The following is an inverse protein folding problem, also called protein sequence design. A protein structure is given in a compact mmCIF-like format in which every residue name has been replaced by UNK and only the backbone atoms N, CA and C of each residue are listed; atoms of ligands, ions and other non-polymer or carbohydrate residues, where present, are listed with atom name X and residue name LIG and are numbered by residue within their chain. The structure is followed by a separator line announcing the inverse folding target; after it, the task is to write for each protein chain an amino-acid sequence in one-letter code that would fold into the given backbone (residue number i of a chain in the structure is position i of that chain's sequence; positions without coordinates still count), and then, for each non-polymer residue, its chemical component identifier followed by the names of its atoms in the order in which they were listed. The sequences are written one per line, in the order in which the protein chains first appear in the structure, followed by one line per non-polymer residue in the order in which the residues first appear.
data_IF_708353418337
#
_entry.id   IF_708353418337
#
_cell.length_a   1.000
_cell.length_b   1.000
_cell.length_c   1.000
_cell.angle_alpha   90.00
_cell.angle_beta   90.00
_cell.angle_gamma   90.00
#
_symmetry.space_group_name_H-M   'P 1'
#
loop_
_entity.id
_entity.type
_entity.pdbx_description
1 polymer ?
#
# COMPACT_ATOMS: atom_id res chain seq x y z
N UNK A 1 -19.57 55.30 19.76
CA UNK A 1 -19.58 54.15 18.70
C UNK A 1 -18.37 53.84 17.70
N UNK A 2 -17.02 55.14 17.38
CA UNK A 2 -15.82 54.44 17.07
C UNK A 2 -14.96 53.66 17.58
N UNK A 3 -15.28 53.07 19.06
CA UNK A 3 -14.23 52.75 19.76
C UNK A 3 -14.96 51.14 20.07
N UNK A 4 -16.32 50.79 19.62
CA UNK A 4 -16.73 49.67 19.73
C UNK A 4 -16.33 48.81 17.81
N UNK A 5 -15.90 49.93 17.45
CA UNK A 5 -15.70 49.11 15.96
C UNK A 5 -14.35 48.49 15.78
N UNK A 6 -13.78 49.14 16.64
CA UNK A 6 -12.19 48.24 16.50
C UNK A 6 -11.95 47.32 17.36
N UNK A 7 -13.00 47.10 18.94
CA UNK A 7 -12.74 45.90 19.51
C UNK A 7 -13.72 45.00 18.27
N UNK A 8 -14.64 45.22 17.70
CA UNK A 8 -15.20 44.25 17.22
C UNK A 8 -14.63 43.27 15.54
N UNK A 9 -13.31 44.71 15.10
CA UNK A 9 -12.59 43.95 14.12
C UNK A 9 -11.21 43.51 14.64
N UNK A 10 -10.89 43.54 15.87
CA UNK A 10 -9.64 42.63 16.74
C UNK A 10 -10.41 41.52 16.70
N UNK A 11 -11.73 41.62 17.33
CA UNK A 11 -12.44 40.27 17.58
C UNK A 11 -12.17 39.17 15.89
N UNK A 12 -12.68 39.61 15.10
CA UNK A 12 -12.88 39.17 13.97
C UNK A 12 -11.39 38.84 13.54
N UNK A 13 -10.59 39.85 13.38
CA UNK A 13 -9.15 39.02 13.44
C UNK A 13 -8.58 38.11 14.10
N UNK A 14 -9.17 37.47 15.24
CA UNK A 14 -8.74 36.67 16.54
C UNK A 14 -9.44 35.53 16.35
N UNK A 15 -10.78 35.84 15.77
CA UNK A 15 -11.65 34.28 15.26
C UNK A 15 -10.65 33.67 13.53
N UNK A 16 -10.57 34.80 13.00
CA UNK A 16 -10.03 34.28 12.03
C UNK A 16 -8.67 33.40 12.09
N UNK A 17 -7.72 34.44 13.01
CA UNK A 17 -6.09 33.81 13.23
C UNK A 17 -6.43 32.36 14.11
N UNK A 18 -7.60 31.88 14.11
CA UNK A 18 -7.32 30.58 15.03
C UNK A 18 -8.46 29.64 14.22
N UNK A 19 -8.58 29.95 12.90
CA UNK A 19 -8.28 28.65 11.79
C UNK A 19 -6.99 28.40 11.59
N UNK A 20 -6.53 28.05 12.72
CA UNK A 20 -5.34 27.44 12.87
C UNK A 20 -4.79 26.48 11.81
N UNK A 21 -3.60 26.99 10.64
CA UNK A 21 -3.49 25.77 9.44
C UNK A 21 -3.13 24.51 10.10
N UNK A 22 -4.06 23.36 9.37
CA UNK A 22 -3.89 22.10 9.91
C UNK A 22 -2.33 21.44 9.58
N UNK A 23 -1.73 21.28 10.79
CA UNK A 23 -0.49 20.72 10.50
C UNK A 23 0.29 20.05 9.43
N UNK A 24 2.05 19.75 9.34
CA UNK A 24 2.04 19.25 8.31
C UNK A 24 1.80 17.55 8.19
N UNK A 25 1.55 17.12 9.25
CA UNK A 25 1.06 15.56 10.01
C UNK A 25 -0.01 16.01 9.78
N UNK A 26 -0.89 16.70 9.99
CA UNK A 26 -2.77 16.36 9.73
C UNK A 26 -2.48 16.27 8.15
N UNK A 27 -1.86 17.19 7.48
CA UNK A 27 -2.43 16.94 5.95
C UNK A 27 -1.60 15.95 5.09
N UNK A 28 -0.79 15.48 5.85
CA UNK A 28 -0.23 14.02 5.31
C UNK A 28 -1.49 12.42 5.92
N UNK A 29 -1.52 12.76 7.11
CA UNK A 29 -2.89 11.88 7.55
C UNK A 29 -3.88 12.09 6.42
N UNK A 30 -4.20 13.25 6.23
CA UNK A 30 -5.59 13.61 5.57
C UNK A 30 -5.27 12.38 3.85
N UNK A 31 -4.24 13.12 3.48
CA UNK A 31 -3.63 12.47 1.53
C UNK A 31 -3.65 10.86 2.11
N UNK A 32 -2.97 10.48 2.58
CA UNK A 32 -2.82 9.00 3.08
C UNK A 32 -3.97 8.14 2.94
N UNK A 33 -5.17 8.96 4.23
CA UNK A 33 -6.25 8.22 3.65
C UNK A 33 -7.22 8.66 2.46
N UNK A 34 -7.29 9.40 1.64
CA UNK A 34 -7.38 9.39 0.46
C UNK A 34 -6.59 8.40 -0.42
N UNK A 35 -5.39 7.92 -0.02
CA UNK A 35 -5.16 7.04 -0.71
C UNK A 35 -5.47 5.51 -0.42
N UNK A 36 -5.48 5.55 0.80
CA UNK A 36 -6.51 3.77 1.32
C UNK A 36 -8.03 4.23 0.71
N UNK A 37 -8.46 5.22 0.92
CA UNK A 37 -9.63 5.26 0.12
C UNK A 37 -10.28 4.97 -1.10
N UNK A 38 -9.13 5.46 -1.66
CA UNK A 38 -8.96 5.25 -3.42
C UNK A 38 -8.96 3.68 -3.77
N UNK A 39 -7.41 3.40 -3.19
CA UNK A 39 -7.39 1.79 -2.96
C UNK A 39 -8.59 0.98 -2.82
N UNK A 40 -9.32 0.94 -1.92
CA UNK A 40 -10.63 0.64 -1.43
C UNK A 40 -12.12 0.46 -2.10
N UNK A 41 -12.09 1.68 -2.59
CA UNK A 41 -13.30 1.78 -3.85
C UNK A 41 -13.25 1.91 -4.88
N UNK A 42 -11.92 1.55 -5.27
CA UNK A 42 -10.95 1.38 -6.67
C UNK A 42 -11.08 2.40 -7.18
N UNK A 43 -11.04 3.77 -7.09
CA UNK A 43 -11.21 5.44 -7.43
C UNK A 43 -9.99 6.17 -7.48
N UNK A 44 -9.18 6.01 -8.93
CA UNK A 44 -8.07 6.57 -9.51
C UNK A 44 -8.13 7.73 -9.15
N UNK A 45 -9.42 9.09 -9.47
CA UNK A 45 -9.08 10.18 -8.96
C UNK A 45 -8.59 10.40 -7.29
N UNK A 46 -9.58 9.62 -6.52
CA UNK A 46 -9.20 9.41 -5.26
C UNK A 46 -7.66 9.59 -4.85
N UNK A 47 -7.25 8.75 -5.13
CA UNK A 47 -5.58 8.75 -5.16
C UNK A 47 -4.74 9.57 -5.70
N UNK A 48 -5.55 10.20 -6.83
CA UNK A 48 -4.82 11.15 -7.71
C UNK A 48 -4.71 12.27 -7.03
N UNK A 49 -5.75 12.60 -5.76
CA UNK A 49 -6.07 13.71 -5.07
C UNK A 49 -4.84 13.49 -3.74
N UNK A 50 -4.95 12.49 -3.45
CA UNK A 50 -3.82 12.34 -2.08
C UNK A 50 -2.54 12.49 -2.77
N UNK A 51 -2.00 11.85 -4.00
CA UNK A 51 -0.64 12.18 -4.52
C UNK A 51 -0.89 13.55 -4.74
N UNK A 52 -1.59 14.30 -5.23
CA UNK A 52 -1.18 16.01 -5.53
C UNK A 52 -0.60 16.32 -4.79
N UNK A 53 -2.28 16.62 -3.29
CA UNK A 53 -1.57 16.26 -1.56
C UNK A 53 -0.12 15.94 -1.07
N UNK A 54 -0.22 15.29 -1.22
CA UNK A 54 1.68 15.13 -0.60
C UNK A 54 3.08 15.88 -1.29
N UNK A 55 2.49 15.74 -3.11
CA UNK A 55 3.53 16.34 -3.85
C UNK A 55 3.62 17.99 -3.26
N UNK A 56 2.71 18.48 -3.21
CA UNK A 56 2.25 20.03 -2.17
C UNK A 56 3.25 20.32 -1.05
N UNK A 57 2.83 19.07 -0.51
CA UNK A 57 3.74 19.01 0.64
C UNK A 57 5.46 18.80 0.57
N UNK A 58 5.20 17.83 -0.08
CA UNK A 58 6.88 17.69 -0.11
C UNK A 58 7.59 18.85 -1.00
N UNK A 59 6.91 19.80 -2.10
CA UNK A 59 7.60 20.94 -2.67
C UNK A 59 7.95 22.00 -0.95
N UNK A 60 7.48 21.97 0.02
CA UNK A 60 7.44 22.94 1.26
C UNK A 60 8.15 21.91 2.50
N UNK A 61 8.21 21.06 2.31
CA UNK A 61 8.79 19.97 3.15
C UNK A 61 9.15 18.56 3.24
N UNK A 62 10.48 18.66 2.75
CA UNK A 62 10.83 17.97 1.50
C UNK A 62 11.51 16.32 2.80
N UNK A 63 10.95 15.26 3.31
CA UNK A 63 11.33 14.82 4.06
C UNK A 63 11.02 13.30 3.44
N UNK A 64 11.79 12.35 3.71
CA UNK A 64 11.95 10.91 3.37
C UNK A 64 10.77 10.40 3.31
N UNK A 65 9.96 10.69 4.56
CA UNK A 65 8.53 10.19 4.69
C UNK A 65 7.31 10.67 3.39
N UNK A 66 7.51 11.77 3.39
CA UNK A 66 6.33 12.29 2.62
C UNK A 66 6.76 11.59 1.06
N UNK A 67 8.28 11.73 0.48
CA UNK A 67 8.35 10.63 -0.34
C UNK A 67 8.10 9.23 -1.00
N UNK A 68 8.72 8.66 0.43
CA UNK A 68 7.87 7.16 0.78
C UNK A 68 6.11 7.20 -0.16
N UNK A 69 5.08 8.06 0.96
CA UNK A 69 3.99 8.42 0.24
C UNK A 69 3.62 8.33 -0.82
N UNK A 70 4.26 9.57 -1.55
CA UNK A 70 4.47 9.77 -3.18
C UNK A 70 4.83 8.52 -3.62
N UNK A 71 5.54 7.70 -3.40
CA UNK A 71 5.67 6.65 -4.22
C UNK A 71 4.86 5.15 -3.91
N UNK A 72 4.14 5.27 -2.79
CA UNK A 72 3.11 4.69 -2.52
C UNK A 72 1.49 4.85 -3.20
N UNK A 73 1.36 6.40 -3.33
CA UNK A 73 0.24 6.58 -3.74
C UNK A 73 0.39 6.18 -5.86
N UNK A 74 1.60 6.55 -6.45
CA UNK A 74 2.05 5.71 -7.61
C UNK A 74 1.73 4.19 -7.38
N UNK A 75 1.74 3.34 -6.62
CA UNK A 75 2.12 1.72 -6.77
C UNK A 75 0.94 1.60 -6.30
N UNK A 76 -0.27 2.28 -5.82
CA UNK A 76 -1.81 1.73 -5.47
C UNK A 76 -2.47 2.40 -7.42
N UNK A 77 -1.89 3.29 -7.67
CA UNK A 77 -2.40 3.79 -9.39
C UNK A 77 -1.91 2.79 -9.96
N UNK A 78 -0.57 1.89 -10.06
CA UNK A 78 -0.31 0.86 -10.97
C UNK A 78 -1.57 -0.60 -10.29
N UNK A 79 -1.34 -0.63 -9.34
CA UNK A 79 -2.15 -1.81 -8.43
C UNK A 79 -3.92 -2.10 -9.64
N UNK A 80 -4.53 -0.31 -9.62
CA UNK A 80 -5.86 -0.35 -9.86
C UNK A 80 -5.76 -0.41 -11.54
N UNK A 81 -4.84 -0.18 -12.18
CA UNK A 81 -4.50 -0.54 -13.74
C UNK A 81 -3.82 -1.89 -14.26
N UNK A 82 -3.82 -3.01 -13.13
CA UNK A 82 -3.20 -4.51 -13.50
C UNK A 82 -4.57 -5.27 -14.46
N UNK A 83 -5.87 -4.54 -14.33
CA UNK A 83 -6.87 -4.92 -15.69
C UNK A 83 -7.01 -4.42 -16.99
N UNK A 84 -6.15 -3.47 -16.92
CA UNK A 84 -5.75 -2.40 -18.35
C UNK A 84 -4.25 -2.23 -18.46
N UNK A 85 -3.50 -3.42 -18.72
CA UNK A 85 -2.42 -3.43 -18.81
C UNK A 85 -1.93 -2.68 -20.25
N UNK A 86 -3.01 -2.13 -20.98
CA UNK A 86 -1.83 -1.60 -22.62
C UNK A 86 -1.89 0.38 -22.05
N UNK A 87 -2.83 0.51 -20.97
CA UNK A 87 -2.68 1.71 -20.91
C UNK A 87 -1.05 2.16 -20.52
N UNK A 88 -0.39 2.96 -21.35
CA UNK A 88 0.49 3.41 -20.45
C UNK A 88 1.11 4.45 -19.67
N UNK A 89 0.10 4.93 -19.00
CA UNK A 89 -0.19 6.01 -17.90
C UNK A 89 0.67 5.15 -16.94
N UNK A 90 -0.43 3.98 -16.22
CA UNK A 90 0.11 3.00 -15.34
C UNK A 90 1.32 2.64 -15.50
N UNK A 91 2.15 2.20 -16.71
CA UNK A 91 3.46 1.78 -17.05
C UNK A 91 4.37 2.77 -16.50
N UNK A 92 4.08 4.61 -16.82
CA UNK A 92 4.64 5.90 -16.33
C UNK A 92 4.43 5.42 -14.72
N UNK A 93 3.85 5.64 -14.41
CA UNK A 93 3.82 5.81 -12.31
C UNK A 93 4.22 4.42 -12.22
N UNK A 94 4.63 3.27 -12.46
CA UNK A 94 5.80 2.53 -12.12
C UNK A 94 6.23 2.67 -12.00
N UNK A 95 7.53 3.30 -13.55
CA UNK A 95 8.81 4.20 -13.42
C UNK A 95 9.06 5.06 -12.32
N UNK A 96 8.09 5.59 -12.03
CA UNK A 96 7.82 7.45 -11.80
C UNK A 96 7.95 6.41 -9.71
N UNK A 97 7.40 5.59 -9.49
CA UNK A 97 6.87 4.91 -8.33
C UNK A 97 8.95 4.41 -7.91
N UNK A 98 9.06 3.36 -8.93
CA UNK A 98 10.57 3.18 -8.71
C UNK A 98 11.73 4.08 -8.86
N UNK A 99 11.82 5.06 -9.78
CA UNK A 99 12.76 6.00 -9.18
C UNK A 99 12.81 6.87 -7.93
N UNK A 100 10.94 6.51 -7.51
CA UNK A 100 11.10 7.54 -6.27
C UNK A 100 11.81 6.14 -5.03
N UNK A 101 11.73 5.37 -5.05
CA UNK A 101 12.28 4.08 -4.25
C UNK A 101 13.61 4.22 -4.57
N UNK A 102 14.05 4.01 -5.12
CA UNK A 102 15.51 4.28 -5.57
C UNK A 102 16.39 5.57 -4.53
N UNK A 103 15.43 6.95 -5.22
CA UNK A 103 15.49 7.92 -4.30
C UNK A 103 16.03 7.58 -2.68
N UNK A 104 15.01 7.16 -2.28
CA UNK A 104 14.95 6.90 -0.75
C UNK A 104 15.96 5.76 -0.49
N UNK A 105 16.36 5.04 -1.12
CA UNK A 105 17.46 4.32 -0.55
C UNK A 105 18.51 4.32 -0.32
N UNK A 106 18.63 5.86 -1.19
CA UNK A 106 20.04 6.13 -1.50
C UNK A 106 19.92 7.47 0.19
N UNK A 107 18.89 8.01 0.50
CA UNK A 107 19.18 8.97 1.73
C UNK A 107 18.83 7.98 2.83
N UNK A 108 18.16 6.68 2.84
CA UNK A 108 18.20 5.92 4.12
C UNK A 108 17.76 4.78 3.36
N UNK A 109 19.03 3.72 3.30
CA UNK A 109 19.45 2.47 3.02
C UNK A 109 19.19 1.63 4.07
N UNK A 110 18.86 1.57 4.81
CA UNK A 110 18.37 1.19 5.88
C UNK A 110 16.36 0.71 6.64
N UNK A 111 16.38 1.52 5.49
CA UNK A 111 14.50 1.60 5.94
C UNK A 111 13.87 0.54 5.21
N UNK A 112 13.52 -0.49 5.90
CA UNK A 112 12.86 -1.65 5.50
C UNK A 112 11.32 -1.20 4.95
N UNK A 113 10.64 -0.28 4.95
CA UNK A 113 9.38 -0.16 4.36
C UNK A 113 9.65 -0.11 3.04
N UNK A 114 10.66 0.97 2.80
CA UNK A 114 11.59 1.20 1.28
C UNK A 114 11.87 -0.26 0.30
N UNK A 115 12.49 -1.02 1.13
CA UNK A 115 13.06 -2.54 0.19
C UNK A 115 11.45 -3.07 0.16
N UNK A 116 10.60 -2.86 0.80
CA UNK A 116 9.05 -4.00 0.87
C UNK A 116 8.46 -3.25 -0.29
N UNK A 117 8.23 -1.80 -0.14
CA UNK A 117 7.68 -1.39 -1.32
C UNK A 117 8.48 -1.57 -2.73
N UNK A 118 9.37 -1.30 -2.68
CA UNK A 118 10.82 -2.15 -3.92
C UNK A 118 9.72 -3.31 -4.31
N UNK A 119 10.28 -4.73 -3.78
CA UNK A 119 9.91 -5.51 -4.04
C UNK A 119 8.28 -5.79 -4.82
N UNK A 120 7.99 -5.11 -4.24
CA UNK A 120 6.20 -5.04 -4.70
C UNK A 120 5.93 -4.40 -6.21
N UNK A 121 6.62 -3.14 -6.07
CA UNK A 121 6.88 -2.47 -7.84
C UNK A 121 7.07 -3.18 -8.76
N UNK A 122 8.54 -4.29 -8.43
CA UNK A 122 9.22 -5.21 -8.76
C UNK A 122 8.16 -5.95 -9.65
N UNK A 123 7.46 -6.71 -8.53
CA UNK A 123 6.93 -7.72 -8.82
C UNK A 123 5.65 -7.07 -9.94
N UNK A 124 4.88 -5.92 -9.76
CA UNK A 124 4.52 -5.22 -10.67
C UNK A 124 4.92 -4.79 -12.16
N UNK A 125 6.20 -4.73 -11.95
CA UNK A 125 7.12 -5.04 -13.57
C UNK A 125 6.56 -5.78 -14.52
N UNK A 126 7.02 -7.37 -13.50
CA UNK A 126 6.63 -8.51 -14.30
C UNK A 126 4.98 -8.85 -14.27
N UNK A 127 4.06 -8.44 -14.31
CA UNK A 127 2.41 -8.22 -14.14
C UNK A 127 2.18 -7.15 -15.60
N UNK A 128 3.01 -6.54 -15.14
CA UNK A 128 2.49 -5.17 -16.87
C UNK A 128 3.30 -6.17 -17.85
N UNK A 129 4.78 -6.35 -17.48
CA UNK A 129 5.70 -6.61 -18.67
C UNK A 129 6.66 -8.63 -18.29
N UNK A 130 6.26 -9.62 -18.67
CA UNK A 130 6.13 -10.45 -18.11
C UNK A 130 7.79 -10.92 -18.75
N UNK A 131 7.96 -10.12 -19.77
CA UNK A 131 9.32 -10.01 -19.86
C UNK A 131 10.35 -10.43 -19.16
N UNK A 132 10.00 -8.92 -18.93
CA UNK A 132 11.50 -8.18 -17.29
C UNK A 132 11.24 -9.35 -16.44
N UNK A 133 10.74 -10.40 -15.83
CA UNK A 133 11.39 -11.54 -15.02
C UNK A 133 12.35 -11.89 -14.60
N UNK A 134 13.32 -12.17 -15.81
CA UNK A 134 14.83 -12.10 -15.52
C UNK A 134 15.50 -11.08 -14.92
N UNK A 135 15.03 -9.80 -14.92
CA UNK A 135 15.57 -8.99 -14.38
C UNK A 135 14.84 -8.23 -13.26
N UNK A 136 13.13 -8.06 -13.03
CA UNK A 136 12.80 -7.45 -11.39
C UNK A 136 12.52 -8.48 -10.82
N UNK A 137 12.66 -9.94 -11.81
CA UNK A 137 12.57 -10.89 -10.25
C UNK A 137 13.24 -10.93 -9.12
N UNK A 138 14.88 -11.28 -9.49
CA UNK A 138 15.98 -11.19 -9.02
C UNK A 138 15.69 -9.46 -7.88
N UNK A 139 15.61 -8.73 -8.24
CA UNK A 139 15.37 -7.38 -7.97
C UNK A 139 14.00 -7.33 -6.92
N UNK A 140 13.11 -8.43 -7.05
CA UNK A 140 11.97 -8.48 -6.11
C UNK A 140 12.40 -9.13 -5.10
N UNK A 141 12.86 -10.30 -5.06
CA UNK A 141 13.85 -10.86 -4.55
C UNK A 141 14.65 -10.47 -3.22
N UNK A 142 15.69 -10.00 -3.76
CA UNK A 142 16.58 -9.34 -3.20
C UNK A 142 15.84 -8.31 -2.24
N UNK A 143 15.03 -7.59 -2.52
CA UNK A 143 14.52 -6.16 -1.83
C UNK A 143 13.50 -6.89 -0.79
N UNK A 144 12.88 -7.68 -0.56
CA UNK A 144 11.84 -8.50 0.19
C UNK A 144 13.10 -9.29 1.26
N UNK A 145 13.62 -10.10 0.69
CA UNK A 145 15.23 -10.40 1.88
C UNK A 145 15.29 -9.36 2.49
N UNK A 146 15.94 -8.36 2.09
CA UNK A 146 16.61 -7.46 2.58
C UNK A 146 15.68 -6.22 3.15
N UNK A 147 14.41 -6.46 3.08
CA UNK A 147 13.23 -5.72 3.93
C UNK A 147 13.03 -6.09 5.14
N UNK A 148 12.80 -7.76 5.25
CA UNK A 148 12.36 -8.39 6.74
C UNK A 148 14.19 -8.98 6.93
N UNK A 149 15.24 -8.40 6.65
CA UNK A 149 16.38 -8.63 7.66
C UNK A 149 16.73 -7.17 8.12
N UNK A 150 16.39 -6.43 7.59
CA UNK A 150 16.75 -4.94 8.09
C UNK A 150 15.62 -4.70 9.22
N UNK A 151 14.37 -4.84 9.31
CA UNK A 151 13.31 -5.14 10.33
C UNK A 151 12.21 -6.14 10.15
N UNK A 152 12.52 -7.16 11.06
CA UNK A 152 11.91 -8.55 10.99
C UNK A 152 10.18 -8.03 11.61
N UNK A 153 10.05 -6.93 12.17
CA UNK A 153 8.76 -6.80 12.56
C UNK A 153 7.86 -5.88 11.61
N UNK A 154 8.60 -5.38 10.35
CA UNK A 154 7.47 -4.85 9.50
C UNK A 154 6.98 -5.89 8.84
N UNK A 155 5.14 -5.65 8.41
CA UNK A 155 4.40 -6.14 8.11
C UNK A 155 4.28 -6.27 6.96
N UNK A 156 4.93 -5.26 6.17
CA UNK A 156 4.70 -5.39 4.90
C UNK A 156 5.76 -6.07 4.14
N UNK A 157 6.93 -6.11 4.89
CA UNK A 157 8.37 -7.04 4.61
C UNK A 157 7.98 -8.11 4.19
N UNK A 158 7.58 -8.48 5.51
CA UNK A 158 6.67 -9.99 5.59
C UNK A 158 5.83 -10.58 4.91
N UNK A 159 4.60 -9.63 3.78
CA UNK A 159 3.79 -9.55 2.99
C UNK A 159 4.82 -9.87 1.62
N UNK A 160 5.71 -8.88 1.16
CA UNK A 160 6.36 -8.90 -0.21
C UNK A 160 7.30 -9.94 -0.07
N UNK A 161 7.91 -10.79 1.12
CA UNK A 161 8.47 -11.70 0.61
C UNK A 161 7.26 -13.28 0.56
N UNK A 162 6.35 -12.75 1.13
CA UNK A 162 5.35 -14.26 0.76
C UNK A 162 5.09 -14.42 -0.68
N UNK A 163 4.70 -13.20 -1.23
CA UNK A 163 4.11 -12.54 -2.62
C UNK A 163 5.67 -13.17 -3.34
N UNK A 164 6.87 -12.61 -3.11
CA UNK A 164 7.80 -13.17 -4.06
C UNK A 164 7.78 -14.84 -3.73
N UNK A 165 7.89 -15.45 -2.45
CA UNK A 165 7.91 -16.96 -2.27
C UNK A 165 6.62 -17.67 -3.41
N UNK A 166 5.66 -17.01 -3.22
CA UNK A 166 4.02 -17.78 -3.87
C UNK A 166 4.32 -17.39 -5.42
N UNK A 167 4.75 -16.66 -6.05
CA UNK A 167 5.23 -17.00 -7.53
C UNK A 167 6.51 -17.11 -8.33
N UNK A 168 7.02 -17.51 -7.16
CA UNK A 168 9.03 -17.69 -7.98
C UNK A 168 8.84 -19.78 -8.24
N UNK A 169 8.92 -20.19 -9.27
CA UNK A 169 9.68 -21.63 -9.43
C UNK A 169 10.48 -22.23 -8.26
N UNK A 170 9.79 -23.43 -7.90
CA UNK A 170 10.06 -24.29 -6.64
C UNK A 170 11.51 -24.61 -7.08
N UNK A 171 12.30 -24.60 -8.21
CA UNK A 171 13.87 -24.80 -8.48
C UNK A 171 14.13 -23.79 -7.77
N UNK A 172 13.50 -22.58 -7.65
CA UNK A 172 14.31 -21.23 -7.29
C UNK A 172 14.18 -20.92 -5.10
N UNK A 173 13.53 -22.02 -4.81
CA UNK A 173 12.76 -22.21 -3.36
C UNK A 173 11.77 -21.41 -3.21
N UNK A 174 10.63 -21.42 -4.59
CA UNK A 174 9.60 -21.30 -4.26
C UNK A 174 8.60 -21.93 -3.74
N UNK A 175 7.34 -21.60 -2.86
CA UNK A 175 6.43 -22.71 -2.65
C UNK A 175 5.23 -21.80 -1.95
N UNK A 176 4.43 -22.53 -2.13
CA UNK A 176 3.09 -22.01 -1.47
C UNK A 176 2.98 -21.80 -0.40
N UNK A 177 3.20 -23.32 0.54
CA UNK A 177 3.34 -23.49 1.86
C UNK A 177 4.28 -22.10 2.06
N UNK A 178 5.33 -22.22 2.02
CA UNK A 178 6.23 -21.09 2.29
C UNK A 178 5.57 -19.54 2.61
N UNK A 179 5.03 -19.41 1.44
CA UNK A 179 4.20 -17.76 1.48
C UNK A 179 3.11 -17.43 2.41
N UNK A 180 2.71 -18.71 2.59
CA UNK A 180 1.34 -18.87 3.61
C UNK A 180 2.36 -18.60 4.65
N UNK A 181 3.19 -19.08 5.27
CA UNK A 181 3.87 -18.73 6.69
C UNK A 181 4.54 -17.01 6.86
N UNK A 182 4.89 -16.38 5.75
CA UNK A 182 5.12 -15.58 5.47
C UNK A 182 3.84 -14.38 5.25
N UNK A 183 2.53 -14.87 4.98
CA UNK A 183 1.50 -14.06 4.75
C UNK A 183 0.72 -14.03 6.46
N UNK A 184 0.89 -15.62 7.06
CA UNK A 184 0.58 -15.58 8.47
C UNK A 184 1.78 -14.38 9.48
N UNK A 185 2.18 -14.70 9.10
CA UNK A 185 3.58 -13.33 9.70
C UNK A 185 3.07 -12.15 9.66
N UNK A 186 2.91 -12.02 8.77
CA UNK A 186 2.52 -10.46 8.30
C UNK A 186 1.05 -10.00 8.96
N UNK A 187 0.48 -10.76 8.88
CA UNK A 187 -1.23 -10.56 9.06
C UNK A 187 -1.01 -9.96 10.97
N UNK A 188 -0.20 -11.36 11.43
CA UNK A 188 0.26 -11.15 13.04
C UNK A 188 0.80 -10.37 13.57
N UNK A 189 1.81 -9.43 12.50
CA UNK A 189 2.35 -8.25 12.70
C UNK A 189 1.40 -6.86 12.31
N UNK A 190 0.54 -6.99 11.50
CA UNK A 190 -0.48 -6.43 11.36
C UNK A 190 -1.49 -6.24 12.66
N UNK A 191 -1.60 -6.72 13.27
CA UNK A 191 -2.84 -7.08 14.21
C UNK A 191 -2.18 -6.48 15.63
N UNK A 192 -0.80 -7.06 15.59
CA UNK A 192 0.07 -6.52 17.15
C UNK A 192 0.38 -5.25 16.59
N UNK A 193 0.45 -4.54 15.92
CA UNK A 193 0.40 -3.20 15.48
C UNK A 193 -0.61 -1.94 16.14
N UNK A 194 -0.70 -1.36 16.65
CA UNK A 194 -0.94 -0.68 17.12
C UNK A 194 -1.11 1.26 16.97
N UNK A 195 -0.10 1.40 15.99
CA UNK A 195 1.16 2.38 15.35
C UNK A 195 -0.30 3.03 14.89
N UNK A 196 -0.65 4.23 15.48
CA UNK A 196 -1.84 5.34 14.85
C UNK A 196 -1.27 6.27 14.14
N UNK A 197 0.50 5.97 14.48
CA UNK A 197 1.06 7.49 13.60
C UNK A 197 1.42 7.58 12.60
N UNK A 198 0.76 9.32 12.33
CA UNK A 198 0.53 9.94 11.39
C UNK A 198 1.45 9.69 10.03
N UNK A 199 2.65 9.47 10.47
CA UNK A 199 4.26 9.41 9.79
C UNK A 199 4.32 7.96 9.04
N UNK A 200 3.45 6.82 10.12
CA UNK A 200 4.00 5.35 9.68
C UNK A 200 3.10 4.82 8.53
N UNK A 201 3.59 3.69 8.00
CA UNK A 201 2.38 3.18 6.35
C UNK A 201 1.14 2.56 6.81
N UNK A 202 0.02 2.70 7.18
CA UNK A 202 -1.32 1.81 6.73
C UNK A 202 -1.70 1.34 6.68
N UNK A 203 -1.02 0.81 5.40
CA UNK A 203 -1.72 -0.22 4.30
C UNK A 203 -1.40 -1.61 4.28
N UNK A 204 -1.70 -2.40 3.78
CA UNK A 204 -1.64 -3.85 3.51
C UNK A 204 -2.29 -4.19 3.89
N UNK A 205 -2.91 -4.38 5.44
CA UNK A 205 -3.66 -4.86 6.21
C UNK A 205 -4.61 -6.27 5.30
N UNK A 206 -5.73 -5.43 4.91
CA UNK A 206 -6.18 -6.57 3.28
C UNK A 206 -5.40 -6.81 2.53
N UNK A 207 -4.45 -6.61 1.86
CA UNK A 207 -3.81 -7.22 0.70
C UNK A 207 -3.08 -8.68 1.79
N UNK A 208 -2.93 -8.73 2.67
CA UNK A 208 -2.22 -9.68 3.43
C UNK A 208 -3.02 -10.77 3.26
N UNK A 209 -4.73 -9.98 4.13
CA UNK A 209 -5.46 -11.13 3.79
C UNK A 209 -5.95 -11.86 2.80
N UNK A 210 -6.31 -11.26 1.58
CA UNK A 210 -6.26 -11.36 -0.03
C UNK A 210 -5.38 -12.42 -0.01
N UNK A 211 -3.77 -12.05 -0.42
CA UNK A 211 -2.90 -12.80 -0.55
C UNK A 211 -2.90 -14.44 0.36
N UNK A 212 -3.10 -14.07 1.68
CA UNK A 212 -3.19 -15.48 2.42
C UNK A 212 -4.38 -16.70 1.63
N UNK A 213 -5.42 -15.54 1.27
CA UNK A 213 -7.00 -16.49 1.14
C UNK A 213 -6.01 -17.00 -0.69
N UNK A 214 -5.61 -16.46 -1.29
CA UNK A 214 -5.42 -16.97 -2.33
C UNK A 214 -4.50 -17.94 -2.27
N UNK A 215 -3.25 -17.68 -1.73
CA UNK A 215 -2.44 -19.20 -1.18
C UNK A 215 -3.32 -20.04 -0.54
N UNK A 216 -3.95 -20.03 -0.17
CA UNK A 216 -5.33 -20.99 0.72
C UNK A 216 -5.90 -21.84 -0.84
N UNK A 217 -6.74 -20.91 -1.35
CA UNK A 217 -7.21 -21.60 -2.74
C UNK A 217 -6.47 -22.29 -3.38
N UNK A 218 -4.64 -21.91 -3.80
CA UNK A 218 -3.83 -22.64 -4.93
C UNK A 218 -3.73 -24.35 -3.95
N UNK A 219 -4.22 -24.58 -2.68
CA UNK A 219 -4.19 -25.53 -2.12
C UNK A 219 -5.31 -26.29 -1.72
N UNK A 220 -6.35 -25.94 -2.50
CA UNK A 220 -8.05 -26.67 -2.45
C UNK A 220 -8.48 -26.06 -0.91
N UNK A 221 -7.84 -25.46 -0.38
CA UNK A 221 -8.34 -25.29 1.26
C UNK A 221 -9.13 -24.00 1.08
N UNK A 222 -10.56 -24.04 0.10
CA UNK A 222 -11.05 -23.10 0.12
C UNK A 222 -12.22 -22.29 1.44
N UNK A 223 -12.48 -22.62 2.18
CA UNK A 223 -13.19 -22.64 3.73
C UNK A 223 -12.32 -21.57 4.15
N UNK A 224 -11.14 -21.81 4.44
CA UNK A 224 -10.10 -20.58 5.04
C UNK A 224 -9.67 -19.45 4.11
N UNK A 225 -9.62 -19.92 2.80
CA UNK A 225 -9.75 -18.71 1.78
C UNK A 225 -10.56 -17.99 1.87
N UNK A 226 -12.03 -18.68 1.86
CA UNK A 226 -13.52 -17.71 2.45
C UNK A 226 -13.64 -16.91 3.42
N UNK A 227 -12.90 -17.65 5.14
CA UNK A 227 -13.18 -16.58 6.26
C UNK A 227 -12.26 -15.81 6.44
N UNK A 228 -10.84 -15.88 5.28
CA UNK A 228 -10.11 -14.77 4.91
C UNK A 228 -10.80 -13.22 4.51
N UNK A 229 -11.36 -14.17 3.67
CA UNK A 229 -12.11 -12.48 2.81
C UNK A 229 -13.46 -12.45 3.45
N UNK A 230 -14.15 -12.92 4.06
CA UNK A 230 -15.10 -12.58 4.90
C UNK A 230 -14.32 -11.74 6.29
N UNK A 231 -13.38 -11.99 6.40
CA UNK A 231 -12.46 -11.27 7.59
C UNK A 231 -12.49 -9.52 6.98
N UNK A 232 -12.29 -10.42 5.78
CA UNK A 232 -11.45 -8.81 4.81
C UNK A 232 -12.75 -7.79 4.82
N UNK A 233 -13.69 -8.30 4.47
CA UNK A 233 -14.86 -7.59 4.25
C UNK A 233 -15.15 -6.96 5.79
N UNK A 234 -15.59 -7.71 6.72
CA UNK A 234 -15.90 -7.23 7.97
C UNK A 234 -15.03 -6.11 8.32
N UNK A 235 -13.87 -5.71 7.98
CA UNK A 235 -12.96 -4.74 8.36
C UNK A 235 -12.91 -3.62 7.77
N UNK A 236 -13.81 -3.97 6.09
CA UNK A 236 -13.73 -2.71 4.81
C UNK A 236 -14.64 -3.15 4.12
N UNK A 237 -15.86 -2.63 4.75
CA UNK A 237 -17.61 -3.77 4.30
C UNK A 237 -17.94 -2.52 2.97
N UNK A 238 -16.80 -1.58 2.49
CA UNK A 238 -16.70 -0.75 0.66
C UNK A 238 -16.05 -1.37 0.21
N UNK A 239 -15.29 -2.31 0.37
CA UNK A 239 -14.06 -3.31 -0.50
C UNK A 239 -14.91 -3.95 -1.15
N UNK A 240 -15.90 -3.48 -2.05
CA UNK A 240 -16.57 -3.73 -2.93
C UNK A 240 -16.08 -5.05 -3.98
N UNK A 241 -15.27 -4.97 -4.32
CA UNK A 241 -13.93 -5.86 -5.31
C UNK A 241 -13.96 -6.92 -4.77
N UNK A 242 -13.94 -6.91 -3.07
CA UNK A 242 -13.80 -8.59 -2.42
C UNK A 242 -14.52 -9.48 -2.50
N UNK A 243 -15.98 -8.75 -2.49
CA UNK A 243 -17.46 -9.20 -2.64
C UNK A 243 -17.58 -9.89 -4.13
N UNK A 244 -17.35 -8.96 -5.45
CA UNK A 244 -17.70 -9.34 -6.28
C UNK A 244 -16.56 -9.91 -7.52
N UNK A 245 -15.19 -10.22 -6.81
CA UNK A 245 -14.42 -11.07 -7.28
C UNK A 245 -14.11 -12.42 -6.82
N UNK A 246 -13.62 -12.09 -5.52
CA UNK A 246 -13.14 -13.28 -4.50
C UNK A 246 -13.86 -14.78 -3.87
N UNK A 247 -15.12 -13.90 -3.45
CA UNK A 247 -16.18 -14.80 -2.57
C UNK A 247 -16.93 -15.69 -4.09
N UNK A 248 -17.34 -15.03 -5.42
CA UNK A 248 -18.22 -16.09 -5.85
C UNK A 248 -17.14 -17.44 -6.53
N UNK A 249 -16.12 -17.21 -6.58
CA UNK A 249 -15.34 -18.24 -6.91
C UNK A 249 -15.05 -19.29 -6.01
N UNK A 250 -15.03 -19.07 -4.57
CA UNK A 250 -15.35 -20.20 -3.42
C UNK A 250 -16.71 -20.65 -3.41
N UNK A 251 -17.49 -20.30 -3.91
CA UNK A 251 -18.88 -20.59 -3.55
C UNK A 251 -19.19 -21.52 -4.18
N UNK A 252 -18.83 -21.11 -6.04
CA UNK A 252 -18.64 -22.09 -6.92
C UNK A 252 -18.19 -23.43 -6.43
N UNK A 253 -16.63 -23.25 -6.35
CA UNK A 253 -16.05 -24.74 -6.18
C UNK A 253 -16.33 -25.14 -4.32
N UNK A 254 -17.10 -24.76 -3.48
CA UNK A 254 -17.73 -25.26 -2.54
C UNK A 254 -18.72 -26.38 -2.79
N UNK A 255 -19.64 -26.23 -3.54
CA UNK A 255 -20.37 -26.63 -4.27
C UNK A 255 -20.42 -27.79 -5.30
N UNK A 256 -19.47 -27.60 -5.88
CA UNK A 256 -18.63 -28.81 -6.81
C UNK A 256 -17.81 -29.42 -5.91
#
# INVERSE_FOLDING_TARGET
MKQFIWIAILLTYSLIANANSISVEERIAIAKTLLYEGGILEDKETILRGYKQLTAIYQTHPTPQVLYFIAQAKYELVRLGVSDKANVQYLQYLDQAINRVEELLQQKPTWSEVYALKSMLQGLRIIYNPISAVTAGPKSYYAAEEAVKLDSTNPRAWMARGIVRYHMPTVFGGSVRTAIECFKKSIALFERSNSQQPLEPSWGYLDALLWLGWAYQQQNEFDKAADLYRKALSREPRAMFIKNYFLPILEKKQRE
#
